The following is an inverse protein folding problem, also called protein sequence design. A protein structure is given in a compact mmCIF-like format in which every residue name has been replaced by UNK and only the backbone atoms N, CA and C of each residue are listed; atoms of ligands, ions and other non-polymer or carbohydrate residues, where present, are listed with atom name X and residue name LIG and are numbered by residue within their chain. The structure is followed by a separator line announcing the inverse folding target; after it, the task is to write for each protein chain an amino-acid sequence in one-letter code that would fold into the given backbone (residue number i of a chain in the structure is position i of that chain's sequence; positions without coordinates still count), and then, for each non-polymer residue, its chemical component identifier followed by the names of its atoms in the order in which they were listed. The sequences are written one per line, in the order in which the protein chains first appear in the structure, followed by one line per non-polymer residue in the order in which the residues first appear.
data_IF_648103320514
#
_entry.id   IF_648103320514
#
_cell.length_a   1.000
_cell.length_b   1.000
_cell.length_c   1.000
_cell.angle_alpha   90.00
_cell.angle_beta   90.00
_cell.angle_gamma   90.00
#
_symmetry.space_group_name_H-M   'P 1'
#
loop_
_entity.id
_entity.type
_entity.pdbx_description
1 polymer ?
#
# COMPACT_ATOMS: atom_id res chain seq x y z
N UNK A 1 7.26 16.84 8.11
CA UNK A 1 8.23 16.33 8.00
C UNK A 1 8.69 15.37 6.63
N UNK A 2 10.18 15.04 5.68
CA UNK A 2 9.71 14.29 5.10
C UNK A 2 10.08 12.94 5.12
N UNK A 3 9.70 12.45 3.96
CA UNK A 3 9.55 10.90 4.40
C UNK A 3 10.39 10.76 2.56
N UNK A 4 11.52 10.76 2.76
CA UNK A 4 12.27 10.24 1.57
C UNK A 4 12.22 8.94 0.90
N UNK A 5 12.07 7.68 1.68
CA UNK A 5 11.41 6.26 1.00
C UNK A 5 10.43 6.43 0.71
N UNK A 6 9.35 7.49 0.93
CA UNK A 6 7.74 6.85 0.48
C UNK A 6 7.07 6.15 1.21
N UNK A 7 7.52 5.91 2.60
CA UNK A 7 6.98 5.01 3.66
C UNK A 7 5.61 5.17 3.88
N UNK A 8 4.93 4.33 3.92
CA UNK A 8 3.22 4.53 4.37
C UNK A 8 3.09 3.88 5.37
N UNK A 9 2.74 3.95 6.65
CA UNK A 9 2.07 3.41 7.47
C UNK A 9 0.96 3.03 7.80
N UNK A 10 0.65 1.78 7.56
CA UNK A 10 -0.87 1.77 8.18
C UNK A 10 -1.38 1.59 6.98
N UNK A 11 -2.71 0.80 7.39
CA UNK A 11 -3.76 0.96 6.37
C UNK A 11 -4.20 2.55 5.75
N UNK A 12 -4.88 3.15 6.58
CA UNK A 12 -4.97 4.61 6.01
C UNK A 12 -4.08 5.13 5.37
N UNK A 13 -2.87 5.56 5.81
CA UNK A 13 -2.01 5.83 4.52
C UNK A 13 -2.11 5.12 3.25
N UNK A 14 -2.03 4.01 3.81
CA UNK A 14 -1.55 3.77 2.24
C UNK A 14 -2.86 3.80 1.59
N UNK A 15 -4.04 3.43 1.90
CA UNK A 15 -5.22 3.74 1.07
C UNK A 15 -5.44 5.13 0.74
N UNK A 16 -5.30 5.91 1.47
CA UNK A 16 -4.92 8.00 0.55
C UNK A 16 -4.07 7.21 -0.23
N UNK A 17 -3.06 6.80 -0.53
CA UNK A 17 -1.76 6.97 -0.98
C UNK A 17 -2.61 6.22 -2.80
N UNK A 18 -3.22 5.77 -2.43
CA UNK A 18 -4.31 4.43 -3.53
C UNK A 18 -5.54 5.05 -3.86
N UNK A 19 -6.13 5.86 -3.11
CA UNK A 19 -7.42 6.32 -3.13
C UNK A 19 -8.48 5.67 -3.50
N UNK A 20 -8.50 4.88 -1.40
CA UNK A 20 -9.33 4.26 -1.73
C UNK A 20 -9.91 3.84 0.20
N UNK A 21 -10.39 2.85 0.70
CA UNK A 21 -10.47 3.13 1.88
C UNK A 21 -9.96 2.43 2.95
N UNK A 22 -9.71 2.75 4.02
CA UNK A 22 -8.57 2.10 5.03
C UNK A 22 -9.15 0.59 5.02
N UNK A 23 -10.29 0.48 5.26
CA UNK A 23 -10.71 -0.87 5.12
C UNK A 23 -10.47 -1.78 3.86
N UNK A 24 -10.54 -1.29 2.83
CA UNK A 24 -10.26 -1.65 1.76
C UNK A 24 -8.92 -2.06 1.74
N UNK A 25 -8.17 -1.01 1.97
CA UNK A 25 -6.54 -1.66 1.57
C UNK A 25 -6.05 -2.21 2.40
N UNK A 26 -6.84 -2.54 3.73
CA UNK A 26 -6.36 -3.28 5.04
C UNK A 26 -6.80 -4.75 4.12
N UNK A 27 -8.11 -4.71 3.42
CA UNK A 27 -8.60 -6.00 3.14
C UNK A 27 -7.35 -6.80 1.94
N UNK A 28 -7.16 -5.86 1.01
CA UNK A 28 -6.43 -5.82 -0.01
C UNK A 28 -4.90 -6.24 0.31
N UNK A 29 -3.99 -5.52 1.52
CA UNK A 29 -2.89 -5.81 1.92
C UNK A 29 -2.87 -7.95 2.26
N UNK A 30 -4.55 -7.80 3.49
CA UNK A 30 -4.25 -9.57 4.28
C UNK A 30 -4.73 -10.54 3.18
N UNK A 31 -4.82 -9.89 1.65
CA UNK A 31 -5.03 -11.35 0.91
C UNK A 31 -3.84 -11.00 0.38
N UNK A 32 -3.10 -10.18 -0.01
CA UNK A 32 -1.65 -10.97 -0.37
C UNK A 32 -2.38 -9.91 -2.02
N UNK A 33 -2.81 -8.98 -2.49
CA UNK A 33 -3.09 -8.11 -3.52
C UNK A 33 -2.24 -7.50 -3.75
N UNK A 34 -2.12 -5.89 -2.61
CA UNK A 34 -1.46 -5.22 -2.61
C UNK A 34 0.20 -5.53 -1.42
N UNK A 35 1.11 -4.99 -2.06
CA UNK A 35 2.36 -5.14 -1.76
C UNK A 35 2.67 -4.38 -0.45
N UNK A 36 2.66 -5.11 0.54
CA UNK A 36 3.28 -4.57 1.65
C UNK A 36 3.89 -5.65 2.22
N UNK A 37 4.28 -4.99 4.06
CA UNK A 37 4.72 -5.98 4.91
C UNK A 37 4.14 -5.50 6.04
N UNK A 38 3.57 -5.97 6.57
CA UNK A 38 3.26 -6.58 8.29
C UNK A 38 4.15 -6.64 9.42
N UNK A 39 4.76 -5.09 9.80
CA UNK A 39 5.53 -5.26 10.82
C UNK A 39 4.63 -5.14 12.02
N UNK A 40 4.74 -6.14 13.23
CA UNK A 40 4.00 -6.10 14.35
C UNK A 40 2.14 -6.32 14.16
N UNK A 41 1.80 -5.31 14.55
CA UNK A 41 0.41 -5.04 13.78
C UNK A 41 -0.02 -3.54 12.68
N UNK A 42 1.33 -3.20 11.71
CA UNK A 42 0.85 -2.41 11.25
C UNK A 42 1.36 -2.99 9.66
N UNK A 43 0.48 -1.88 8.71
CA UNK A 43 0.97 -2.69 7.29
C UNK A 43 1.71 -1.73 6.88
N UNK A 44 2.94 -1.69 6.20
CA UNK A 44 3.69 -0.59 5.58
C UNK A 44 3.98 -1.07 4.02
N UNK A 45 4.27 0.17 3.23
CA UNK A 45 4.48 0.27 2.15
C UNK A 45 5.32 1.09 1.74
N UNK A 46 5.35 1.19 0.11
CA UNK A 46 6.24 1.97 -0.27
C UNK A 46 5.56 3.06 -1.50
N UNK A 47 5.70 4.18 -1.76
CA UNK A 47 4.92 4.57 -2.59
C UNK A 47 5.78 4.06 -4.03
N UNK A 48 6.88 3.92 -4.15
CA UNK A 48 7.65 3.24 -5.16
C UNK A 48 6.78 1.64 -5.30
N UNK A 49 6.61 0.91 -4.37
CA UNK A 49 5.85 -0.85 -4.51
C UNK A 49 5.11 -0.37 -5.29
N UNK A 50 3.79 0.81 -4.88
CA UNK A 50 2.63 0.85 -4.84
C UNK A 50 2.68 1.37 -6.63
N UNK A 51 3.61 1.95 -6.93
CA UNK A 51 3.85 2.34 -8.36
C UNK A 51 4.08 0.80 -9.43
N UNK A 52 4.71 0.43 -8.48
CA UNK A 52 5.36 -0.61 -9.60
C UNK A 52 4.40 -1.67 -9.74
N UNK A 53 3.33 -1.77 -8.74
CA UNK A 53 2.08 -2.64 -8.95
C UNK A 53 0.90 -2.38 -9.58
N UNK A 54 0.93 -0.77 -9.95
CA UNK A 54 0.20 -0.63 -10.79
C UNK A 54 0.61 0.00 -12.41
N UNK A 55 1.54 -0.07 -11.99
CA UNK A 55 2.45 0.04 -13.86
C UNK A 55 2.90 -1.20 -14.33
N UNK A 56 3.03 -1.77 -13.17
CA UNK A 56 3.82 -3.51 -13.67
C UNK A 56 2.55 -4.43 -14.27
N UNK A 57 1.46 -3.47 -14.18
CA UNK A 57 0.13 -4.45 -15.24
C UNK A 57 -0.46 -4.94 -14.30
N UNK A 58 -0.74 -5.21 -13.15
CA UNK A 58 -0.94 -6.12 -12.31
C UNK A 58 -3.31 -5.09 -12.48
N UNK A 59 -3.17 -4.59 -12.55
CA UNK A 59 -4.56 -4.12 -12.98
C UNK A 59 -4.78 -3.71 -14.52
N UNK A 60 -4.36 -4.70 -15.08
CA UNK A 60 -4.66 -4.16 -16.72
C UNK A 60 -5.83 -4.71 -16.85
N UNK A 61 -6.55 -4.30 -17.76
CA UNK A 61 -7.53 -4.31 -18.43
C UNK A 61 -7.88 -6.18 -18.99
#
# INVERSE_FOLDING_TARGET
MENPLGVLRGAPEIAKAIGTTPRRAYYLLETGVLPGVKEGNIWTSTLDRLRQFYEGGAQKP
#
